data_IF_881157128087
#
_entry.id   IF_881157128087
#
_cell.length_a   1.000
_cell.length_b   1.000
_cell.length_c   1.000
_cell.angle_alpha   90.00
_cell.angle_beta   90.00
_cell.angle_gamma   90.00
#
_symmetry.space_group_name_H-M   'P 1'
#
loop_
_entity.id
_entity.type
_entity.pdbx_description
1 polymer ?
#
# COMPACT_ATOMS: atom_id res chain seq x y z
N UNK A 1 3.25 -27.14 26.40
CA UNK A 1 2.89 -26.79 25.35
C UNK A 1 1.81 -25.65 25.29
N UNK A 2 1.94 -24.86 25.32
CA UNK A 2 1.53 -23.35 25.28
C UNK A 2 1.32 -22.69 24.31
N UNK A 3 -0.22 -22.72 23.85
CA UNK A 3 -0.78 -21.67 23.31
C UNK A 3 -0.19 -20.74 21.77
N UNK A 4 -0.87 -20.93 20.91
CA UNK A 4 -0.78 -20.02 19.99
C UNK A 4 -2.29 -19.63 20.00
N UNK A 5 -2.04 -17.62 20.61
CA UNK A 5 -3.53 -17.03 19.99
C UNK A 5 -3.35 -17.21 18.71
N UNK A 6 -4.11 -17.46 17.80
CA UNK A 6 -4.92 -17.30 16.56
C UNK A 6 -5.49 -15.80 16.61
N UNK A 7 -4.84 -14.95 16.00
CA UNK A 7 -6.15 -14.01 15.66
C UNK A 7 -6.70 -13.92 14.86
N UNK A 8 -8.26 -13.58 14.95
CA UNK A 8 -9.41 -13.63 13.68
C UNK A 8 -9.43 -13.30 12.76
N UNK A 9 -10.55 -13.24 12.00
CA UNK A 9 -10.57 -12.63 10.43
C UNK A 9 -10.66 -11.22 10.38
N UNK A 10 -10.41 -10.39 9.83
CA UNK A 10 -10.21 -8.93 9.73
C UNK A 10 -9.63 -7.93 8.36
N UNK A 11 -9.73 -6.60 8.62
CA UNK A 11 -9.48 -6.32 7.85
C UNK A 11 -7.95 -5.39 8.12
N UNK A 12 -7.34 -4.32 7.50
CA UNK A 12 -6.42 -4.14 6.75
C UNK A 12 -7.40 -2.57 6.48
N UNK A 13 -7.16 -1.21 6.73
CA UNK A 13 -7.81 -0.15 6.03
C UNK A 13 -6.88 0.98 5.81
N UNK A 14 -6.41 1.12 5.10
CA UNK A 14 -5.01 2.15 4.09
C UNK A 14 -6.28 3.24 3.81
N UNK A 15 -5.64 4.25 4.00
CA UNK A 15 -6.37 5.72 3.20
C UNK A 15 -4.95 6.70 2.70
N UNK A 16 -4.70 6.75 1.61
CA UNK A 16 -3.79 7.15 0.74
C UNK A 16 -4.21 8.67 0.65
N UNK A 17 -3.28 9.89 1.01
CA UNK A 17 -3.76 11.08 0.83
C UNK A 17 -2.95 11.86 -0.17
N UNK A 18 -1.57 11.44 -0.62
CA UNK A 18 -0.98 12.48 -1.57
C UNK A 18 0.30 11.45 -2.16
N UNK A 19 0.68 11.92 -3.01
CA UNK A 19 1.14 10.90 -3.94
C UNK A 19 2.68 12.62 -4.29
N UNK A 20 3.68 12.87 -4.23
CA UNK A 20 4.82 13.90 -4.70
C UNK A 20 6.02 13.04 -5.17
N UNK A 21 6.02 13.46 -6.41
CA UNK A 21 7.84 13.35 -7.29
C UNK A 21 8.07 14.47 -7.51
N UNK A 22 9.59 14.42 -8.56
CA UNK A 22 10.04 15.51 -8.49
C UNK A 22 10.10 15.30 -10.04
N UNK A 23 9.01 14.44 -10.70
CA UNK A 23 8.54 14.74 -12.20
C UNK A 23 7.69 15.48 -12.66
N UNK A 24 8.65 16.57 -13.59
CA UNK A 24 7.49 17.68 -13.95
C UNK A 24 6.22 16.60 -15.02
N UNK A 25 6.95 15.94 -16.06
CA UNK A 25 5.74 15.50 -16.99
C UNK A 25 5.78 14.20 -17.05
N UNK A 26 5.11 13.71 -15.55
CA UNK A 26 4.98 12.09 -15.48
C UNK A 26 3.53 12.05 -15.35
N UNK A 27 3.18 10.56 -16.03
CA UNK A 27 1.56 9.93 -16.14
C UNK A 27 1.61 9.03 -15.18
N UNK A 28 2.05 9.30 -13.41
CA UNK A 28 1.65 8.29 -13.05
C UNK A 28 0.89 7.32 -12.40
N UNK A 29 1.08 5.96 -12.80
CA UNK A 29 0.10 4.87 -12.46
C UNK A 29 1.03 4.02 -10.69
N UNK A 30 -0.13 4.02 -10.17
CA UNK A 30 0.15 3.44 -8.97
C UNK A 30 -0.71 1.41 -8.91
N UNK A 31 0.26 0.99 -7.89
CA UNK A 31 -0.10 -0.50 -7.40
C UNK A 31 0.42 -0.79 -5.86
N UNK A 32 -0.66 -1.25 -5.23
CA UNK A 32 -0.45 -1.30 -4.20
C UNK A 32 -0.25 -2.89 -3.16
N UNK A 33 0.68 -3.24 -2.23
CA UNK A 33 0.81 -4.50 -1.84
C UNK A 33 0.57 -4.41 -0.27
N UNK A 34 -0.28 -5.47 0.53
CA UNK A 34 -0.10 -5.66 1.79
C UNK A 34 0.50 -6.42 2.09
N UNK A 35 1.39 -6.63 2.55
CA UNK A 35 2.66 -8.12 3.02
C UNK A 35 2.97 -7.85 4.19
N UNK A 36 3.71 -9.34 4.51
CA UNK A 36 4.17 -9.51 6.13
C UNK A 36 5.57 -9.07 5.75
N UNK A 37 6.17 -8.16 7.05
CA UNK A 37 7.85 -7.84 7.27
C UNK A 37 8.76 -8.65 6.48
N UNK A 38 9.44 -8.13 5.29
CA UNK A 38 10.35 -8.68 4.74
C UNK A 38 11.20 -7.75 4.66
N UNK A 39 12.58 -8.41 3.45
CA UNK A 39 13.46 -7.44 3.10
C UNK A 39 12.91 -6.83 1.40
N UNK A 40 12.56 -7.87 1.04
CA UNK A 40 12.26 -7.94 -0.31
C UNK A 40 10.88 -6.62 -0.19
N UNK A 41 10.96 -5.77 -1.32
CA UNK A 41 10.34 -5.06 -1.71
C UNK A 41 9.28 -5.63 -2.82
N UNK A 42 7.69 -6.29 -2.77
CA UNK A 42 7.34 -6.67 -4.36
C UNK A 42 5.56 -6.29 -4.27
N UNK A 43 5.42 -5.88 -5.24
CA UNK A 43 3.85 -5.47 -5.44
C UNK A 43 3.34 -6.72 -6.55
N UNK A 44 4.19 -8.03 -6.53
CA UNK A 44 3.74 -9.22 -7.32
C UNK A 44 2.54 -9.69 -6.47
N UNK A 45 1.31 -10.28 -7.19
CA UNK A 45 0.16 -10.85 -6.67
C UNK A 45 0.61 -11.96 -6.21
N UNK A 46 1.61 -12.98 -6.28
CA UNK A 46 2.29 -13.87 -6.15
C UNK A 46 2.63 -14.01 -4.97
N UNK A 47 3.14 -12.57 -4.25
CA UNK A 47 3.89 -12.83 -2.90
C UNK A 47 3.26 -11.91 -1.96
N UNK A 48 2.34 -11.48 -2.49
CA UNK A 48 1.47 -10.04 -0.82
C UNK A 48 0.97 -10.74 -0.14
N UNK A 49 1.24 -11.21 0.87
CA UNK A 49 0.29 -12.18 1.77
C UNK A 49 -0.59 -11.87 2.39
N UNK A 50 -1.07 -10.68 2.49
CA UNK A 50 -2.40 -10.25 2.90
C UNK A 50 -3.26 -9.47 1.59
N UNK A 51 -3.14 -9.22 0.44
CA UNK A 51 -3.91 -8.56 -0.52
C UNK A 51 -2.77 -7.23 -1.63
N UNK A 52 -3.13 -7.45 -2.75
CA UNK A 52 -2.93 -6.52 -3.67
C UNK A 52 -4.21 -5.72 -4.04
N UNK A 53 -3.72 -4.42 -4.41
CA UNK A 53 -4.92 -3.57 -5.15
C UNK A 53 -4.37 -3.59 -6.43
N UNK A 54 -4.95 -3.89 -7.49
CA UNK A 54 -4.66 -3.73 -8.99
C UNK A 54 -3.97 -2.81 -9.46
N UNK A 55 -3.75 -2.23 -10.37
CA UNK A 55 -2.92 -0.92 -11.04
C UNK A 55 -3.89 0.05 -11.40
N UNK A 56 -3.81 1.14 -11.16
CA UNK A 56 -4.54 2.21 -10.95
C UNK A 56 -4.62 3.15 -12.65
N UNK A 57 -5.14 3.44 -12.80
CA UNK A 57 -5.26 4.39 -14.06
C UNK A 57 -4.07 5.19 -13.94
N UNK A 58 -3.74 6.13 -14.94
CA UNK A 58 -2.81 7.61 -14.85
C UNK A 58 -3.29 8.55 -14.14
N UNK A 59 -2.73 9.32 -14.02
CA UNK A 59 -2.84 10.44 -13.39
C UNK A 59 -2.08 11.78 -14.56
N UNK A 60 -2.24 12.30 -15.51
CA UNK A 60 -1.98 13.11 -16.39
C UNK A 60 -0.80 13.91 -16.50
N UNK A 61 0.30 14.50 -16.19
CA UNK A 61 1.44 15.29 -16.84
C UNK A 61 1.68 15.77 -15.17
N UNK A 62 1.51 15.03 -14.13
CA UNK A 62 1.95 15.71 -12.57
C UNK A 62 2.22 14.71 -11.59
N UNK A 63 3.92 15.57 -11.23
CA UNK A 63 4.44 14.54 -10.51
C UNK A 63 3.64 14.89 -8.98
N UNK A 64 2.50 15.31 -8.75
CA UNK A 64 1.67 15.56 -6.87
C UNK A 64 0.66 15.34 -7.57
N UNK A 65 0.09 14.15 -6.70
CA UNK A 65 -1.29 13.38 -6.85
C UNK A 65 -1.97 14.19 -5.82
N UNK A 66 -2.99 14.46 -5.38
CA UNK A 66 -4.01 14.60 -4.19
C UNK A 66 -4.83 13.24 -3.91
N UNK A 67 -5.72 11.92 -3.36
CA UNK A 67 -6.09 11.15 -3.49
C UNK A 67 -7.29 11.58 -2.96
N UNK A 68 -8.27 11.22 -4.01
CA UNK A 68 -9.77 11.69 -3.46
C UNK A 68 -10.30 9.89 -2.95
N UNK A 69 -11.37 9.85 -3.10
CA UNK A 69 -12.33 8.66 -2.93
C UNK A 69 -11.59 7.24 -4.14
N UNK A 70 -11.47 8.03 -4.91
CA UNK A 70 -11.10 7.05 -6.06
C UNK A 70 -9.68 6.96 -6.61
N UNK A 71 -8.83 6.38 -6.38
CA UNK A 71 -7.11 6.20 -7.03
C UNK A 71 -7.23 5.69 -8.42
N UNK A 72 -7.85 6.42 -9.37
CA UNK A 72 -8.61 5.65 -11.22
C UNK A 72 -8.89 4.29 -11.00
N UNK A 73 -9.52 3.83 -10.42
CA UNK A 73 -9.93 2.49 -9.70
C UNK A 73 -9.34 1.68 -8.91
N UNK A 74 -9.06 2.18 -8.19
CA UNK A 74 -8.48 1.41 -6.79
C UNK A 74 -9.54 2.30 -5.52
N UNK A 75 -9.98 1.69 -4.82
CA UNK A 75 -10.89 2.28 -3.72
C UNK A 75 -9.95 2.89 -2.70
N UNK A 76 -10.19 4.07 -2.36
CA UNK A 76 -9.64 4.69 -0.93
C UNK A 76 -10.64 5.54 0.01
N UNK A 77 -10.63 4.67 1.61
CA UNK A 77 -9.99 4.04 1.46
C UNK A 77 -9.71 2.32 1.03
N UNK A 78 -9.06 2.04 0.79
CA UNK A 78 -8.58 0.30 0.51
C UNK A 78 -8.69 -0.28 1.63
N UNK A 79 -9.91 -1.04 1.91
CA UNK A 79 -9.80 -2.41 2.97
C UNK A 79 -9.35 -3.36 2.38
N UNK A 80 -8.11 -4.42 2.73
CA UNK A 80 -7.65 -5.52 2.80
C UNK A 80 -8.36 -6.69 3.79
N UNK A 81 -8.81 -7.35 3.46
CA UNK A 81 -9.28 -8.59 4.57
C UNK A 81 -8.56 -9.67 4.08
N UNK A 82 -8.77 -10.33 5.58
CA UNK A 82 -7.22 -11.35 5.98
C UNK A 82 -8.97 -12.35 6.74
N UNK A 83 -7.99 -14.00 6.47
CA UNK A 83 -8.87 -15.11 7.49
C UNK A 83 -7.71 -14.75 8.83
N UNK A 84 -6.29 -14.30 8.61
CA UNK A 84 -5.69 -14.97 9.69
C UNK A 84 -4.80 -13.84 9.43
N UNK A 85 -4.51 -12.61 11.00
CA UNK A 85 -3.22 -11.92 10.87
C UNK A 85 -1.95 -12.58 11.63
N UNK A 86 -1.00 -12.21 11.00
CA UNK A 86 0.30 -13.43 11.03
C UNK A 86 0.73 -12.55 12.10
N UNK A 87 1.10 -11.69 12.20
CA UNK A 87 1.92 -10.39 13.05
C UNK A 87 1.32 -9.12 13.13
N UNK A 88 1.75 -8.32 14.35
CA UNK A 88 1.06 -6.99 13.91
C UNK A 88 2.19 -5.76 12.94
N UNK A 89 2.91 -6.45 13.07
CA UNK A 89 3.70 -5.67 12.13
C UNK A 89 3.18 -5.93 10.54
N UNK A 90 3.11 -4.81 9.40
CA UNK A 90 2.78 -5.01 7.89
C UNK A 90 3.36 -4.50 7.47
N UNK A 91 3.94 -4.87 6.75
CA UNK A 91 4.91 -4.46 5.44
C UNK A 91 3.49 -3.57 4.25
N UNK A 92 3.91 -1.78 3.86
CA UNK A 92 2.93 -1.36 2.41
C UNK A 92 3.91 -1.26 1.51
N UNK A 93 3.89 -1.66 0.53
CA UNK A 93 4.44 -1.71 -0.84
C UNK A 93 3.67 -0.97 -1.89
N UNK A 94 4.42 0.25 -2.27
CA UNK A 94 3.92 0.86 -3.03
C UNK A 94 4.29 0.86 -4.57
N UNK A 95 4.49 0.44 -5.68
CA UNK A 95 4.94 0.60 -6.89
C UNK A 95 4.29 1.85 -7.76
N UNK A 96 5.21 2.84 -7.90
CA UNK A 96 5.21 3.45 -9.20
C UNK A 96 5.47 3.39 -10.56
N UNK A 97 4.72 3.78 -11.36
CA UNK A 97 5.00 3.48 -12.70
C UNK A 97 4.99 4.73 -13.73
N UNK A 98 5.09 5.11 -14.85
CA UNK A 98 4.93 5.85 -15.89
C UNK A 98 4.30 5.57 -16.78
N UNK A 99 3.19 6.03 -17.21
CA UNK A 99 2.14 5.64 -18.39
C UNK A 99 2.86 6.19 -20.06
N UNK A 100 4.28 5.82 -20.12
CA UNK A 100 4.60 6.60 -21.45
C UNK A 100 4.10 5.21 -22.77
N UNK A 101 3.74 5.98 -23.57
CA UNK A 101 3.18 5.09 -24.86
C UNK A 101 4.41 4.47 -25.83
N UNK A 102 5.77 4.75 -25.00
CA UNK A 102 6.58 3.84 -25.65
C UNK A 102 7.22 2.96 -24.89
N UNK A 103 6.70 2.57 -23.72
CA UNK A 103 6.19 1.38 -22.44
C UNK A 103 6.72 1.90 -21.08
N UNK A 104 6.13 1.73 -20.12
CA UNK A 104 5.59 1.48 -18.96
C UNK A 104 6.89 1.80 -18.18
N UNK A 105 7.72 3.04 -17.54
CA UNK A 105 8.53 3.08 -17.03
C UNK A 105 8.66 3.12 -15.82
N UNK A 106 9.78 2.02 -15.17
CA UNK A 106 9.14 2.12 -13.38
C UNK A 106 9.57 2.75 -12.64
N UNK A 107 9.20 3.91 -12.36
CA UNK A 107 9.67 5.09 -11.67
C UNK A 107 10.42 4.78 -10.29
N UNK A 108 9.46 3.99 -9.27
CA UNK A 108 9.89 2.95 -8.11
C UNK A 108 9.14 2.09 -7.55
N UNK A 109 9.72 1.17 -6.49
CA UNK A 109 8.94 1.08 -5.86
C UNK A 109 8.82 1.48 -4.35
N UNK A 110 8.72 1.70 -3.24
CA UNK A 110 8.71 1.68 -1.70
C UNK A 110 8.22 0.74 -1.04
N UNK A 111 8.55 0.45 -0.21
CA UNK A 111 7.81 -0.27 1.17
C UNK A 111 8.33 0.06 2.76
N UNK A 112 7.35 -0.13 3.24
CA UNK A 112 7.61 0.22 4.71
C UNK A 112 6.69 -0.60 5.27
N UNK A 113 7.31 -1.15 6.74
CA UNK A 113 6.90 -1.72 7.88
C UNK A 113 6.27 -0.79 8.94
N UNK A 114 4.93 -0.94 9.28
CA UNK A 114 4.60 -0.22 10.30
C UNK A 114 3.90 -1.17 11.23
N UNK A 115 4.27 -1.04 12.45
CA UNK A 115 4.11 -1.79 13.96
C UNK A 115 2.62 -0.79 13.89
N UNK A 116 1.36 -1.85 14.19
CA UNK A 116 0.16 -1.44 14.13
C UNK A 116 -0.78 -1.69 15.52
N UNK A 117 -1.87 -1.02 16.08
CA UNK A 117 -2.16 -1.36 17.27
C UNK A 117 -3.43 -2.11 16.45
N UNK A 118 -3.61 -3.47 17.20
CA UNK A 118 -4.95 -4.24 16.08
C UNK A 118 -5.96 -4.04 17.54
N UNK A 119 -7.51 -3.75 16.82
CA UNK A 119 -8.36 -2.78 17.32
C UNK A 119 -9.40 -4.16 17.48
N UNK A 120 -10.31 -4.44 18.27
CA UNK A 120 -11.40 -5.32 18.10
C UNK A 120 -12.54 -5.24 16.92
N UNK A 121 -13.05 -3.80 17.08
CA UNK A 121 -13.59 -2.80 15.91
C UNK A 121 -13.43 -1.69 15.56
N UNK A 122 -13.86 -1.60 14.02
CA UNK A 122 -13.57 -0.26 13.51
C UNK A 122 -14.23 0.72 13.86
N UNK A 123 -15.12 0.74 15.14
CA UNK A 123 -15.40 2.48 16.04
C UNK A 123 -14.30 2.44 16.41
N UNK A 124 -13.34 1.67 17.42
CA UNK A 124 -12.59 2.18 18.11
C UNK A 124 -10.85 1.96 17.49
N UNK A 125 -10.66 1.52 16.20
CA UNK A 125 -9.79 1.94 15.64
C UNK A 125 -9.61 3.45 14.95
N UNK A 126 -8.64 4.58 15.07
CA UNK A 126 -8.04 5.71 14.90
C UNK A 126 -7.00 5.28 13.41
N UNK A 127 -7.32 5.85 12.24
CA UNK A 127 -6.19 6.71 11.55
C UNK A 127 -5.41 6.97 12.49
N UNK A 128 -3.83 6.56 11.87
CA UNK A 128 -2.58 6.98 12.20
C UNK A 128 -2.23 7.58 11.14
N UNK A 129 -1.42 8.80 10.89
CA UNK A 129 -0.98 9.11 9.83
C UNK A 129 0.44 8.78 9.94
N UNK A 130 1.33 8.78 8.85
CA UNK A 130 2.48 8.30 8.17
C UNK A 130 3.13 8.90 7.02
N UNK A 131 3.85 8.95 6.83
CA UNK A 131 4.93 9.36 5.48
C UNK A 131 5.54 8.22 5.01
N UNK A 132 5.37 7.54 4.11
CA UNK A 132 6.07 6.65 3.31
C UNK A 132 7.61 7.66 2.46
N UNK A 133 8.91 7.32 2.66
CA UNK A 133 9.51 8.46 1.72
C UNK A 133 10.89 7.42 0.94
N UNK A 134 11.53 8.08 -0.28
CA UNK A 134 12.44 6.95 -0.65
C UNK A 134 13.68 6.62 -0.03
N UNK A 135 14.07 5.36 0.39
CA UNK A 135 14.79 4.43 1.45
C UNK A 135 14.48 4.66 2.37
N UNK A 136 13.16 4.21 3.02
CA UNK A 136 12.65 3.94 4.03
C UNK A 136 12.41 2.83 4.78
N UNK A 137 13.60 1.77 3.52
CA UNK A 137 13.77 0.66 4.00
C UNK A 137 15.17 0.53 3.08
N UNK A 138 15.93 0.61 4.21
CA UNK A 138 17.60 0.13 3.90
C UNK A 138 18.20 -0.41 4.84
#
# INVERSE_FOLDING_TARGET
MHVMRTWAEGHIEIRFKQYKSGCGDCDPMFKFCVDRPSSEKSVDNSKCSYGTAGESGHYHNTGTVNFGSDIKGIANPWKVRFGRLHEKSIMLVARTRDDDIFGADHMQTWGQVYTERVYPTESEAKYVERKMRQGSHE
#
